data_IF_019590383580
#
_entry.id   IF_019590383580
#
_cell.length_a   1.000
_cell.length_b   1.000
_cell.length_c   1.000
_cell.angle_alpha   90.00
_cell.angle_beta   90.00
_cell.angle_gamma   90.00
#
_symmetry.space_group_name_H-M   'P 1'
#
loop_
_entity.id
_entity.type
_entity.pdbx_description
1 polymer ?
#
# COMPACT_ATOMS: atom_id res chain seq x y z
N UNK A 1 6.08 -2.92 -21.98
CA UNK A 1 4.81 -3.36 -21.11
C UNK A 1 4.02 -2.04 -21.90
N UNK A 2 2.68 -2.61 -21.48
CA UNK A 2 1.23 -1.51 -21.27
C UNK A 2 1.24 -1.24 -20.23
N UNK A 3 0.81 0.39 -20.58
CA UNK A 3 0.85 0.82 -19.17
C UNK A 3 -0.76 0.59 -18.46
N UNK A 4 -1.54 1.76 -17.41
CA UNK A 4 -2.72 1.62 -17.29
C UNK A 4 -2.72 2.67 -17.34
N UNK A 5 -3.83 3.65 -18.40
CA UNK A 5 -4.25 4.77 -18.82
C UNK A 5 -4.93 5.49 -18.07
N UNK A 6 -6.06 4.70 -16.70
CA UNK A 6 -6.66 4.99 -16.04
C UNK A 6 -6.62 4.49 -14.64
N UNK A 7 -5.36 4.85 -14.57
CA UNK A 7 -5.10 4.33 -12.99
C UNK A 7 -5.92 4.82 -12.27
N UNK A 8 -6.41 6.43 -12.16
CA UNK A 8 -7.63 6.96 -11.18
C UNK A 8 -8.68 6.46 -10.59
N UNK A 9 -9.41 5.75 -11.95
CA UNK A 9 -10.54 4.91 -11.79
C UNK A 9 -9.98 3.83 -11.17
N UNK A 10 -9.23 2.96 -11.61
CA UNK A 10 -8.39 1.59 -11.17
C UNK A 10 -8.31 1.78 -9.58
N UNK A 11 -7.55 2.72 -9.48
CA UNK A 11 -7.62 3.30 -7.67
C UNK A 11 -9.07 3.47 -6.57
N UNK A 12 -9.49 4.34 -7.65
CA UNK A 12 -11.19 4.41 -6.82
C UNK A 12 -11.69 3.48 -6.85
N UNK A 13 -11.94 1.97 -7.73
CA UNK A 13 -12.79 0.95 -7.26
C UNK A 13 -11.74 0.18 -6.71
N UNK A 14 -10.57 0.32 -6.51
CA UNK A 14 -9.76 -0.85 -5.28
C UNK A 14 -10.23 -0.36 -4.05
N UNK A 15 -9.90 -1.37 -3.00
CA UNK A 15 -10.33 -1.75 -1.61
C UNK A 15 -9.31 -1.72 -1.10
N UNK A 16 -8.16 -2.60 -1.50
CA UNK A 16 -6.77 -2.43 -1.41
C UNK A 16 -5.79 -2.50 -2.40
N UNK A 17 -4.86 -1.66 -2.15
CA UNK A 17 -3.86 -1.41 -3.46
C UNK A 17 -2.40 -1.94 -2.70
N UNK A 18 -2.38 -2.89 -3.79
CA UNK A 18 -0.50 -3.77 -3.43
C UNK A 18 0.29 -3.17 -3.96
N UNK A 19 1.96 -2.48 -3.91
CA UNK A 19 2.39 -1.60 -4.65
C UNK A 19 3.74 -1.22 -3.99
N UNK A 20 4.45 -0.83 -4.66
CA UNK A 20 5.93 0.05 -4.10
C UNK A 20 5.52 0.89 -3.70
N UNK A 21 6.11 1.19 -2.50
CA UNK A 21 6.36 2.58 -1.61
C UNK A 21 7.40 3.68 -2.77
N UNK A 22 6.87 4.40 -3.67
CA UNK A 22 7.58 4.76 -4.51
C UNK A 22 6.79 6.94 -3.60
N UNK A 23 7.54 7.54 -4.02
CA UNK A 23 6.95 8.97 -3.43
C UNK A 23 5.34 9.36 -4.08
N UNK A 24 5.66 9.17 -5.63
CA UNK A 24 4.16 9.62 -6.11
C UNK A 24 3.04 8.55 -5.76
N UNK A 25 2.99 7.61 -5.77
CA UNK A 25 2.43 6.28 -5.41
C UNK A 25 1.72 6.32 -3.78
N UNK A 26 2.62 6.76 -3.04
CA UNK A 26 2.58 7.40 -1.68
C UNK A 26 1.69 8.74 -1.41
N UNK A 27 1.70 9.99 -2.38
CA UNK A 27 1.09 10.86 -2.23
C UNK A 27 -0.19 10.47 -2.98
N UNK A 28 -0.90 9.78 -4.42
CA UNK A 28 -1.89 8.64 -5.02
C UNK A 28 -2.68 8.41 -3.85
N UNK A 29 -2.14 7.33 -3.03
CA UNK A 29 -2.80 6.26 -2.13
C UNK A 29 -3.59 7.52 -1.03
N UNK A 30 -2.70 8.43 -0.51
CA UNK A 30 -3.19 9.72 0.37
C UNK A 30 -4.11 10.43 0.11
N UNK A 31 -3.85 10.66 -1.19
CA UNK A 31 -4.90 11.42 -1.72
C UNK A 31 -6.40 10.99 -1.91
N UNK A 32 -6.21 9.66 -2.24
CA UNK A 32 -7.28 8.57 -2.46
C UNK A 32 -7.45 8.22 -1.36
N UNK A 33 -7.35 8.20 -0.26
CA UNK A 33 -7.47 7.76 1.18
C UNK A 33 -7.31 6.36 0.72
N UNK A 34 -6.79 5.44 0.60
CA UNK A 34 -6.63 4.33 0.09
C UNK A 34 -5.88 3.19 1.00
N UNK A 35 -6.26 2.16 1.57
CA UNK A 35 -5.76 1.01 2.21
C UNK A 35 -5.08 0.52 1.64
N UNK A 36 -3.59 0.01 1.88
CA UNK A 36 -2.82 -0.30 1.03
C UNK A 36 -1.69 -0.92 2.16
N UNK A 37 -1.30 -1.95 1.00
CA UNK A 37 0.18 -2.96 1.19
C UNK A 37 1.31 -2.78 0.33
N UNK A 38 2.13 -1.93 1.24
CA UNK A 38 3.58 -1.28 0.84
C UNK A 38 4.98 -2.46 0.71
N UNK A 39 5.08 -2.78 -0.82
CA UNK A 39 6.64 -3.46 -0.84
C UNK A 39 7.70 -2.76 -1.11
N UNK A 40 8.52 -2.34 -0.35
CA UNK A 40 9.03 -1.06 -0.51
C UNK A 40 10.44 -2.02 -1.12
N UNK A 41 10.93 -1.31 -1.88
CA UNK A 41 12.50 -1.87 -2.69
C UNK A 41 13.61 -1.53 -1.76
N UNK A 42 14.43 -2.83 -1.68
CA UNK A 42 15.32 -2.63 -0.82
C UNK A 42 16.91 -2.02 -1.70
N UNK A 43 16.86 -1.71 -2.78
CA UNK A 43 17.52 -0.96 -4.09
C UNK A 43 17.74 0.54 -3.74
N UNK A 44 17.01 0.84 -3.64
CA UNK A 44 16.78 2.46 -3.00
C UNK A 44 17.58 3.39 -2.35
N UNK A 45 18.60 3.93 -2.75
CA UNK A 45 19.68 5.24 -1.71
C UNK A 45 18.78 5.91 -0.33
N UNK A 46 19.55 5.35 0.36
CA UNK A 46 18.86 5.74 1.78
C UNK A 46 17.67 4.73 2.32
N UNK A 47 16.96 4.42 1.85
CA UNK A 47 15.97 3.35 2.09
C UNK A 47 14.40 4.02 2.36
N UNK A 48 14.53 5.05 1.50
CA UNK A 48 13.71 5.66 0.86
C UNK A 48 12.11 5.72 1.14
N UNK A 49 11.76 4.59 0.31
CA UNK A 49 11.03 3.59 0.09
C UNK A 49 10.45 2.80 1.29
N UNK A 50 11.23 2.86 2.13
CA UNK A 50 10.92 2.19 3.59
C UNK A 50 10.72 2.78 4.61
N UNK A 51 11.17 4.23 4.24
CA UNK A 51 11.04 5.50 5.17
C UNK A 51 9.40 6.20 4.91
N UNK A 52 9.27 6.13 3.24
CA UNK A 52 8.01 6.47 2.58
C UNK A 52 6.29 5.28 3.57
N UNK A 53 6.89 4.45 3.27
CA UNK A 53 6.07 3.27 3.92
C UNK A 53 5.44 3.19 4.69
N UNK A 54 6.84 3.66 5.34
CA UNK A 54 6.69 3.24 7.58
C UNK A 54 5.90 4.65 7.72
N UNK A 55 5.90 6.26 6.81
CA UNK A 55 4.95 6.86 7.75
C UNK A 55 3.53 6.81 7.76
N UNK A 56 3.31 5.90 6.44
CA UNK A 56 1.83 5.63 6.10
C UNK A 56 1.16 4.59 7.59
N UNK A 57 2.46 3.44 7.33
CA UNK A 57 1.73 2.35 9.17
C UNK A 57 2.39 3.42 10.09
N UNK A 58 2.80 3.92 9.69
CA UNK A 58 2.34 4.61 11.75
C UNK A 58 1.37 5.54 11.45
N UNK A 59 0.88 5.65 10.80
CA UNK A 59 -0.74 6.55 10.48
C UNK A 59 -1.62 5.38 10.91
N UNK A 60 -1.44 3.71 10.80
CA UNK A 60 -2.38 3.11 10.60
C UNK A 60 -2.85 3.01 9.66
N UNK A 61 -2.30 3.71 8.22
CA UNK A 61 -3.12 3.60 6.92
C UNK A 61 -2.74 2.46 5.88
N UNK A 62 -1.66 1.48 6.58
CA UNK A 62 -1.14 0.68 5.38
C UNK A 62 -0.38 -0.62 6.83
N UNK A 63 -0.09 -1.31 5.54
CA UNK A 63 0.55 -2.45 6.03
C UNK A 63 1.72 -2.75 5.31
N UNK A 64 3.25 -3.23 5.94
CA UNK A 64 4.64 -3.12 4.60
C UNK A 64 4.91 -4.74 4.87
N UNK A 65 5.52 -5.07 3.68
CA UNK A 65 5.46 -6.55 3.62
C UNK A 65 7.46 -6.19 2.80
N UNK A 66 8.28 -6.35 3.73
CA UNK A 66 9.49 -6.01 3.13
C UNK A 66 9.74 -6.78 2.05
N UNK A 67 10.77 -6.93 0.76
CA UNK A 67 11.11 -7.97 -0.28
C UNK A 67 11.32 -9.02 -0.11
N UNK A 68 12.45 -8.95 1.06
CA UNK A 68 12.98 -9.99 1.55
C UNK A 68 11.97 -11.27 2.02
N UNK A 69 11.14 -10.97 2.45
CA UNK A 69 9.61 -11.62 3.26
C UNK A 69 8.82 -11.80 2.32
N UNK A 70 8.73 -10.79 1.45
CA UNK A 70 7.69 -11.33 0.28
C UNK A 70 7.48 -12.61 -0.42
N UNK A 71 6.45 -13.69 0.50
CA UNK A 71 6.09 -15.25 -0.37
C UNK A 71 4.54 -14.57 -0.54
N UNK A 72 4.06 -15.59 -2.04
CA UNK A 72 2.91 -15.79 -2.04
C UNK A 72 2.02 -15.87 -1.08
N UNK A 73 2.11 -16.73 -0.30
CA UNK A 73 1.53 -16.93 1.14
C UNK A 73 1.12 -16.25 1.77
N UNK A 74 2.68 -14.82 2.32
CA UNK A 74 2.52 -13.70 3.17
C UNK A 74 1.59 -12.96 2.39
N UNK A 75 2.04 -12.67 1.55
CA UNK A 75 0.88 -11.75 0.52
C UNK A 75 -0.52 -11.89 0.77
N UNK A 76 -0.84 -12.64 0.46
CA UNK A 76 -1.84 -13.87 0.29
C UNK A 76 -2.87 -13.69 1.54
N UNK A 77 -2.11 -14.08 2.78
CA UNK A 77 -2.77 -14.13 4.04
C UNK A 77 -2.81 -12.32 4.47
N UNK A 78 -2.43 -11.85 4.42
CA UNK A 78 -2.48 -10.23 4.43
C UNK A 78 -3.33 -9.23 3.97
N UNK A 79 -3.78 -9.84 2.49
CA UNK A 79 -4.88 -9.24 1.73
C UNK A 79 -6.02 -10.22 2.54
N UNK A 80 -6.21 -11.31 3.01
CA UNK A 80 -7.26 -12.15 3.39
C UNK A 80 -7.60 -11.58 4.88
N UNK A 81 -6.19 -11.38 5.74
CA UNK A 81 -6.40 -11.09 6.93
C UNK A 81 -7.34 -9.68 6.62
N UNK A 82 -6.80 -8.35 6.04
CA UNK A 82 -7.19 -6.95 5.36
C UNK A 82 -8.74 -7.19 5.30
N UNK A 83 -8.68 -8.28 3.88
CA UNK A 83 -10.19 -8.17 3.70
C UNK A 83 -11.45 -8.62 4.59
N UNK A 84 -11.13 -9.19 5.33
CA UNK A 84 -11.72 -9.79 6.39
C UNK A 84 -12.10 -8.70 7.63
N UNK A 85 -11.42 -8.05 8.07
CA UNK A 85 -11.51 -7.12 8.70
C UNK A 85 -12.21 -5.54 7.95
N UNK A 86 -13.55 -5.18 7.61
CA UNK A 86 -14.10 -3.99 6.70
C UNK A 86 -14.02 -2.81 7.75
N UNK A 87 -13.74 -3.08 9.44
CA UNK A 87 -13.62 -2.01 10.37
C UNK A 87 -12.33 -1.70 10.09
N UNK A 88 -11.12 -2.53 9.81
CA UNK A 88 -9.89 -2.22 10.03
C UNK A 88 -9.60 -1.35 8.44
N UNK A 89 -10.26 -1.75 7.43
CA UNK A 89 -9.55 -1.33 6.70
C UNK A 89 -10.65 0.16 6.42
N UNK A 90 -11.83 0.47 7.09
CA UNK A 90 -12.41 1.14 7.24
C UNK A 90 -11.37 2.24 7.55
N UNK A 91 -10.70 2.13 8.75
CA UNK A 91 -9.62 3.10 9.90
C UNK A 91 -8.65 3.20 8.76
N UNK A 92 -8.13 2.07 7.79
CA UNK A 92 -6.83 2.33 7.02
C UNK A 92 -6.91 3.65 6.12
N UNK A 93 -8.58 3.49 5.32
CA UNK A 93 -8.78 4.49 4.50
C UNK A 93 -8.84 5.46 5.57
N UNK A 94 -9.24 5.82 6.46
CA UNK A 94 -9.29 7.42 6.86
C UNK A 94 -8.50 7.93 7.68
N UNK A 95 -7.05 7.01 7.91
CA UNK A 95 -5.69 8.02 8.38
C UNK A 95 -5.14 7.95 7.23
N UNK A 96 -5.26 7.43 5.82
CA UNK A 96 -4.90 7.53 4.65
C UNK A 96 -5.09 9.38 4.23
N UNK A 97 -6.15 9.61 4.70
CA UNK A 97 -6.90 11.11 4.35
C UNK A 97 -6.17 12.20 5.48
#
# INVERSE_FOLDING_TARGET
RQYIDNMDECLAAADIVVGRAGASTISELLAMGKPSILIPSPYVAENHQYHNAMSLVKRGAATIIEEKDLTSEKLMQTIDTLAADKYALQKMSENAK
#
